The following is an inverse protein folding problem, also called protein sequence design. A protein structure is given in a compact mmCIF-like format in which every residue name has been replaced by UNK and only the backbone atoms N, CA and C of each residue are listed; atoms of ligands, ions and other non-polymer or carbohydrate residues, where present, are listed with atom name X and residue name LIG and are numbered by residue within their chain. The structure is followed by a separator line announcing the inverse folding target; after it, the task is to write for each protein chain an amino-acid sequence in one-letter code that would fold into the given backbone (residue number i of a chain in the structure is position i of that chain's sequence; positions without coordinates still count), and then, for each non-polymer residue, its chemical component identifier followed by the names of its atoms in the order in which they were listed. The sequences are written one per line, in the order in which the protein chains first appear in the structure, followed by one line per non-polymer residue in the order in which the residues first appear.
data_IF_999088516130
#
_entry.id   IF_999088516130
#
_cell.length_a   1.000
_cell.length_b   1.000
_cell.length_c   1.000
_cell.angle_alpha   90.00
_cell.angle_beta   90.00
_cell.angle_gamma   90.00
#
_symmetry.space_group_name_H-M   'P 1'
#
loop_
_entity.id
_entity.type
_entity.pdbx_description
1 polymer ?
#
# COMPACT_ATOMS: atom_id res chain seq x y z
N UNK A 1 12.71 -3.27 -2.34
CA UNK A 1 10.99 -3.50 -2.35
C UNK A 1 10.50 -2.86 -3.57
N UNK A 2 9.65 -3.71 -4.51
CA UNK A 2 8.59 -3.28 -5.11
C UNK A 2 7.62 -2.85 -4.63
N UNK A 3 7.56 -1.58 -5.65
CA UNK A 3 6.11 -0.87 -5.09
C UNK A 3 4.93 -1.76 -5.88
N UNK A 4 3.56 -1.29 -5.67
CA UNK A 4 2.33 -1.80 -6.21
C UNK A 4 2.23 -1.53 -7.48
N UNK A 5 2.98 -0.95 -8.37
CA UNK A 5 3.11 -0.74 -9.76
C UNK A 5 4.22 -2.06 -10.07
N UNK A 6 5.00 -2.45 -9.90
CA UNK A 6 5.87 -3.36 -10.01
C UNK A 6 5.53 -4.53 -9.89
N UNK A 7 4.86 -5.08 -9.27
CA UNK A 7 3.93 -5.99 -8.82
C UNK A 7 2.75 -6.20 -9.77
N UNK A 8 1.99 -5.10 -9.81
CA UNK A 8 0.88 -5.19 -10.90
C UNK A 8 1.70 -5.31 -12.49
N UNK A 9 2.99 -4.89 -12.94
CA UNK A 9 3.06 -5.16 -13.74
C UNK A 9 3.82 -6.55 -14.08
N UNK A 10 4.27 -6.89 -13.07
CA UNK A 10 4.33 -8.56 -12.89
C UNK A 10 3.45 -9.42 -13.38
N UNK A 11 1.86 -9.34 -11.99
CA UNK A 11 1.00 -9.99 -12.10
C UNK A 11 -0.06 -9.87 -13.49
N UNK A 12 0.17 -8.58 -14.73
CA UNK A 12 0.22 -8.56 -16.28
C UNK A 12 0.75 -9.54 -16.76
N UNK A 13 2.29 -9.81 -16.35
CA UNK A 13 3.04 -10.29 -17.43
C UNK A 13 2.75 -12.03 -17.33
N UNK A 14 2.91 -12.24 -15.80
CA UNK A 14 2.03 -13.69 -15.44
C UNK A 14 1.07 -14.23 -16.63
N UNK A 15 -0.17 -13.29 -16.59
CA UNK A 15 -1.30 -13.00 -17.29
C UNK A 15 -1.52 -13.49 -18.52
N UNK A 16 -0.34 -12.67 -19.18
CA UNK A 16 -0.40 -12.46 -20.37
C UNK A 16 0.52 -13.43 -21.25
N UNK A 17 1.59 -14.52 -20.11
CA UNK A 17 2.04 -15.32 -20.96
C UNK A 17 1.87 -16.69 -21.21
N UNK A 18 0.60 -16.64 -20.35
CA UNK A 18 -0.11 -17.80 -19.91
C UNK A 18 -1.36 -18.14 -21.20
N UNK A 19 -2.15 -17.09 -21.24
CA UNK A 19 -3.02 -16.79 -22.60
C UNK A 19 -2.18 -16.93 -23.78
N UNK A 20 -1.82 -17.90 -24.78
CA UNK A 20 -1.18 -18.15 -25.74
C UNK A 20 -2.12 -18.32 -26.95
N UNK A 21 -3.01 -17.38 -26.61
CA UNK A 21 -4.23 -16.47 -28.06
C UNK A 21 -4.22 -15.07 -27.33
N UNK A 22 -4.41 -13.60 -28.08
CA UNK A 22 -4.61 -12.31 -28.57
C UNK A 22 -6.02 -12.33 -28.51
N UNK A 23 -6.80 -12.97 -27.55
CA UNK A 23 -8.27 -12.60 -27.13
C UNK A 23 -8.61 -12.67 -25.95
N UNK A 24 -8.17 -11.90 -25.21
CA UNK A 24 -8.29 -11.80 -23.57
C UNK A 24 -9.60 -11.16 -23.87
N UNK A 25 -10.85 -11.71 -22.94
CA UNK A 25 -11.91 -10.67 -22.99
C UNK A 25 -12.13 -9.59 -22.04
N UNK A 26 -12.16 -8.37 -22.63
CA UNK A 26 -12.09 -6.90 -21.77
C UNK A 26 -12.49 -7.34 -20.49
N UNK A 27 -13.68 -8.36 -20.31
CA UNK A 27 -13.74 -8.02 -19.04
C UNK A 27 -13.25 -9.36 -17.97
N UNK A 28 -13.25 -10.47 -18.59
CA UNK A 28 -11.78 -11.05 -17.61
C UNK A 28 -10.98 -10.39 -17.31
N UNK A 29 -9.68 -9.79 -17.66
CA UNK A 29 -9.12 -8.69 -17.83
C UNK A 29 -8.88 -7.70 -16.59
N UNK A 30 -10.81 -7.20 -17.11
CA UNK A 30 -11.19 -6.32 -16.21
C UNK A 30 -10.81 -6.83 -14.28
N UNK A 31 -11.84 -8.03 -14.40
CA UNK A 31 -12.27 -8.75 -13.17
C UNK A 31 -10.74 -9.22 -12.26
N UNK A 32 -9.48 -10.23 -12.79
CA UNK A 32 -8.91 -10.30 -12.83
C UNK A 32 -8.05 -8.81 -12.13
N UNK A 33 -7.70 -7.97 -12.70
CA UNK A 33 -7.12 -6.77 -12.57
C UNK A 33 -7.80 -6.14 -11.25
N UNK A 34 -9.08 -6.06 -10.89
CA UNK A 34 -9.93 -5.89 -10.08
C UNK A 34 -9.56 -6.96 -8.65
N UNK A 35 -9.60 -7.96 -9.08
CA UNK A 35 -9.30 -9.08 -7.69
C UNK A 35 -7.72 -8.72 -7.54
N UNK A 36 -6.88 -8.34 -8.51
CA UNK A 36 -4.94 -8.02 -7.60
C UNK A 36 -5.27 -6.86 -7.03
N UNK A 37 -6.12 -5.82 -7.72
CA UNK A 37 -5.98 -4.49 -6.96
C UNK A 37 -6.51 -4.67 -5.52
N UNK A 38 -7.50 -5.24 -5.45
CA UNK A 38 -8.02 -5.86 -3.97
C UNK A 38 -7.45 -6.25 -3.25
N UNK A 39 -6.54 -6.81 -3.70
CA UNK A 39 -5.36 -7.74 -2.97
C UNK A 39 -4.33 -7.07 -2.45
N UNK A 40 -3.59 -6.65 -3.41
CA UNK A 40 -2.58 -5.14 -3.04
C UNK A 40 -3.34 -3.77 -2.46
N UNK A 41 -4.43 -3.97 -2.16
CA UNK A 41 -5.25 -3.00 -1.42
C UNK A 41 -5.91 -3.38 0.57
N UNK A 42 -5.09 -4.87 0.42
CA UNK A 42 -5.49 -5.33 1.88
C UNK A 42 -4.10 -4.94 2.69
N UNK A 43 -4.59 -4.21 3.91
CA UNK A 43 -3.97 -3.91 5.37
C UNK A 43 -4.00 -5.12 5.83
N UNK A 44 -2.43 -5.67 5.87
CA UNK A 44 -1.95 -6.92 6.64
C UNK A 44 -1.96 -6.48 8.21
N UNK A 45 -1.70 -5.97 8.51
CA UNK A 45 -1.44 -5.83 9.74
C UNK A 45 -2.55 -5.73 11.27
N UNK A 46 -2.74 -5.95 12.35
CA UNK A 46 -3.67 -5.81 12.79
C UNK A 46 -3.54 -4.76 13.76
N UNK A 47 -4.78 -4.10 13.71
CA UNK A 47 -5.09 -2.86 14.89
C UNK A 47 -3.93 -3.39 16.46
N UNK A 48 -3.24 -2.22 16.62
CA UNK A 48 -2.58 -2.91 18.33
C UNK A 48 -1.18 -3.21 17.46
N UNK A 49 -0.60 -3.61 16.71
CA UNK A 49 0.81 -3.83 16.65
C UNK A 49 1.58 -2.78 16.37
N UNK A 50 3.05 -3.22 16.82
CA UNK A 50 3.68 -2.16 16.55
C UNK A 50 4.77 -2.59 15.34
N UNK A 51 4.83 -1.07 14.75
CA UNK A 51 5.68 -0.91 13.45
C UNK A 51 6.67 0.59 13.30
N UNK A 52 7.66 0.75 12.49
CA UNK A 52 8.48 1.46 12.65
C UNK A 52 8.26 1.68 11.13
N UNK A 53 8.19 3.37 11.08
CA UNK A 53 8.20 3.93 9.45
C UNK A 53 9.27 3.98 9.23
N UNK A 54 9.58 3.56 7.84
CA UNK A 54 10.83 3.84 7.17
C UNK A 54 11.90 5.04 7.34
N UNK A 55 12.99 4.77 7.24
CA UNK A 55 13.88 5.65 7.60
C UNK A 55 14.15 6.24 5.80
N UNK A 56 13.85 5.99 4.77
CA UNK A 56 14.30 6.38 3.85
C UNK A 56 13.14 6.87 3.08
N UNK A 57 12.12 6.85 3.59
CA UNK A 57 10.75 7.99 2.75
C UNK A 57 11.41 9.65 2.12
N UNK A 58 10.51 9.90 0.93
CA UNK A 58 11.04 10.56 0.47
C UNK A 58 9.71 12.00 0.36
N UNK A 59 9.78 13.39 0.78
CA UNK A 59 8.49 13.63 0.90
C UNK A 59 8.53 13.84 -1.06
N UNK A 60 6.97 14.17 -0.55
CA UNK A 60 6.65 14.71 -2.32
C UNK A 60 6.48 13.42 -2.58
N UNK A 61 6.74 12.28 -2.43
CA UNK A 61 6.52 10.71 -3.36
C UNK A 61 5.12 10.69 -2.59
N UNK A 62 4.56 9.56 -3.63
CA UNK A 62 3.44 8.74 -3.37
C UNK A 62 3.65 7.45 -3.23
N UNK A 63 3.55 6.49 -1.88
CA UNK A 63 3.57 5.32 -1.80
C UNK A 63 2.65 4.13 -1.85
N UNK A 64 2.37 3.71 -2.66
CA UNK A 64 1.16 2.88 -2.07
C UNK A 64 -0.35 3.33 -2.61
N UNK A 65 -0.12 4.54 -3.37
CA UNK A 65 -1.49 5.57 -3.47
C UNK A 65 -1.78 6.45 -2.19
N UNK A 66 -0.75 7.05 -0.81
CA UNK A 66 -1.05 7.43 -0.13
C UNK A 66 0.28 8.40 -0.50
N UNK A 67 0.11 9.97 -0.27
CA UNK A 67 1.19 10.95 -0.36
C UNK A 67 1.71 10.92 0.67
N UNK A 68 3.46 11.32 0.52
CA UNK A 68 4.15 11.47 1.67
C UNK A 68 5.04 13.07 1.84
N UNK A 69 3.98 14.02 2.79
CA UNK A 69 4.34 14.72 2.78
C UNK A 69 5.60 15.63 3.65
N UNK A 70 5.97 16.86 3.63
CA UNK A 70 6.90 17.45 4.27
C UNK A 70 6.86 17.16 5.75
N UNK A 71 5.67 17.63 6.33
CA UNK A 71 5.58 17.42 7.68
C UNK A 71 5.35 16.18 8.43
N UNK A 72 5.61 14.88 7.68
CA UNK A 72 5.39 13.72 7.46
C UNK A 72 7.06 13.21 8.24
N UNK A 73 8.08 13.96 7.77
CA UNK A 73 9.37 13.72 7.59
C UNK A 73 9.97 13.22 9.50
N UNK A 74 9.56 14.29 10.62
CA UNK A 74 9.69 14.02 11.90
C UNK A 74 8.97 12.95 12.33
N UNK A 75 8.33 12.19 11.60
CA UNK A 75 7.80 10.84 12.06
C UNK A 75 8.76 9.55 11.48
N UNK A 76 9.96 9.61 10.36
CA UNK A 76 10.82 8.55 9.88
C UNK A 76 11.23 8.02 10.86
N UNK A 77 12.13 6.29 10.83
CA UNK A 77 12.47 5.62 11.85
C UNK A 77 11.97 5.68 13.13
N UNK A 78 10.77 6.13 13.41
CA UNK A 78 10.30 6.10 14.49
C UNK A 78 9.38 4.80 15.10
N UNK A 79 8.95 4.65 15.88
CA UNK A 79 8.33 3.24 16.28
C UNK A 79 7.26 3.90 16.47
N UNK A 80 5.76 3.02 15.75
CA UNK A 80 4.36 3.63 15.97
C UNK A 80 3.42 2.24 16.72
N UNK A 81 3.03 2.45 16.97
CA UNK A 81 1.21 1.85 17.19
C UNK A 81 0.17 1.72 16.30
N UNK A 82 -0.16 1.23 15.30
CA UNK A 82 -1.58 0.73 14.88
C UNK A 82 -2.53 1.06 15.24
N UNK A 83 -3.22 2.10 15.26
CA UNK A 83 -4.56 2.47 16.34
C UNK A 83 -5.63 2.45 15.67
N UNK A 84 -5.95 2.62 14.12
CA UNK A 84 -7.16 2.13 13.02
C UNK A 84 -6.55 1.71 11.54
N UNK A 85 -7.67 0.90 11.10
CA UNK A 85 -7.57 0.93 9.70
C UNK A 85 -8.25 2.24 9.13
N UNK A 86 -8.20 2.90 8.48
CA UNK A 86 -8.77 3.91 7.72
C UNK A 86 -9.47 3.22 6.24
N UNK A 87 -10.25 3.02 5.85
CA UNK A 87 -11.10 2.03 4.54
C UNK A 87 -11.89 3.38 4.37
N UNK A 88 -12.07 3.91 3.65
CA UNK A 88 -13.00 5.12 3.12
C UNK A 88 -13.25 4.87 1.44
N UNK A 89 -14.55 4.86 1.32
CA UNK A 89 -14.57 4.53 -0.06
C UNK A 89 -13.99 5.14 -1.06
N UNK A 90 -13.65 6.31 -0.87
CA UNK A 90 -12.76 7.28 -2.14
C UNK A 90 -11.10 7.14 -1.86
N UNK A 91 -10.79 6.43 -0.82
CA UNK A 91 -9.37 6.85 -0.40
C UNK A 91 -8.55 5.50 -0.34
N UNK A 92 -7.49 5.35 -0.76
CA UNK A 92 -6.48 4.17 -0.47
C UNK A 92 -6.44 4.18 0.77
N UNK A 93 -7.02 2.43 1.35
CA UNK A 93 -6.60 1.74 2.75
C UNK A 93 -5.40 2.06 2.72
N UNK A 94 -5.48 2.47 4.79
CA UNK A 94 -4.11 3.25 5.42
C UNK A 94 -4.33 2.49 6.76
N UNK A 95 -3.04 2.74 7.41
CA UNK A 95 -3.27 2.59 8.88
C UNK A 95 -3.05 4.01 9.24
N UNK A 96 -4.19 4.10 10.10
CA UNK A 96 -3.66 5.34 11.35
C UNK A 96 -2.86 5.03 12.53
N UNK A 97 -2.10 6.00 13.15
CA UNK A 97 -0.77 6.20 14.28
C UNK A 97 -1.37 6.44 15.43
N UNK A 98 -0.36 6.21 16.36
CA UNK A 98 -0.96 6.81 17.95
C UNK A 98 0.50 7.96 17.94
N UNK A 99 1.48 7.94 17.09
CA UNK A 99 2.61 8.77 17.03
C UNK A 99 2.50 10.74 16.80
N UNK A 100 1.18 10.19 15.41
CA UNK A 100 0.44 11.98 15.17
C UNK A 100 -0.84 11.97 15.66
N UNK A 101 -1.32 11.07 16.85
CA UNK A 101 -2.69 10.99 16.72
C UNK A 101 -3.81 10.96 16.12
N UNK A 102 -3.41 9.63 15.30
CA UNK A 102 -4.36 9.19 14.06
C UNK A 102 -4.55 10.15 13.10
N UNK A 103 -3.48 11.25 12.28
CA UNK A 103 -3.96 12.03 12.25
C UNK A 103 -3.08 11.83 10.34
N UNK A 104 -2.92 11.36 10.52
CA UNK A 104 -2.34 11.23 8.97
C UNK A 104 -2.36 9.34 8.56
N UNK A 105 -3.05 9.17 7.34
CA UNK A 105 -2.52 8.01 6.53
C UNK A 105 -1.23 7.74 6.47
N UNK A 106 -1.51 6.21 6.70
CA UNK A 106 0.28 5.46 6.45
C UNK A 106 -0.30 4.45 5.75
N UNK A 107 0.13 3.75 4.42
CA UNK A 107 -0.12 2.63 4.03
C UNK A 107 1.36 1.61 4.07
N UNK A 108 1.28 0.15 4.21
CA UNK A 108 1.85 -0.92 4.16
C UNK A 108 3.12 -0.76 3.58
N UNK A 109 3.07 -0.36 2.22
CA UNK A 109 5.01 0.50 1.76
C UNK A 109 5.73 1.44 2.52
N UNK A 110 5.09 1.76 3.78
CA UNK A 110 5.72 3.32 4.25
C UNK A 110 6.34 2.27 5.82
N UNK A 111 5.50 1.24 5.91
CA UNK A 111 5.92 0.68 7.23
C UNK A 111 6.66 -0.61 7.41
N UNK A 112 7.52 -1.15 8.04
CA UNK A 112 8.22 -1.87 8.66
C UNK A 112 8.15 -2.63 10.11
N UNK A 113 8.35 -3.84 9.90
CA UNK A 113 8.24 -4.40 11.10
C UNK A 113 9.00 -4.50 12.17
N UNK A 114 8.48 -4.53 13.18
CA UNK A 114 10.00 -4.25 14.24
C UNK A 114 10.08 -5.97 14.78
N UNK A 115 11.68 -6.22 14.53
CA UNK A 115 12.31 -7.10 14.75
C UNK A 115 12.09 -7.33 16.61
#
# INVERSE_FOLDING_TARGET
MENLRDRLSQALGDYFQDKYDFNTDADELADYLMEVIDELKELKRPVGSKVRIKADLVSGKNYGGTSFEEDMLQYIGKEATITYHEHEEDCTPAYLLDIDDSFWSWNEEMLEDID
#
